data_IF_188314412897
#
_entry.id   IF_188314412897
#
_cell.length_a   1.000
_cell.length_b   1.000
_cell.length_c   1.000
_cell.angle_alpha   90.00
_cell.angle_beta   90.00
_cell.angle_gamma   90.00
#
_symmetry.space_group_name_H-M   'P 1'
#
loop_
_entity.id
_entity.type
_entity.pdbx_description
1 polymer ?
#
# COMPACT_ATOMS: atom_id res chain seq x y z
N UNK A 1 10.39 23.76 -1.06
CA UNK A 1 9.34 23.39 -0.44
C UNK A 1 9.92 21.52 -0.48
N UNK A 2 9.83 20.96 0.28
CA UNK A 2 9.85 19.98 0.37
C UNK A 2 8.57 18.58 0.19
N UNK A 3 8.44 18.15 -0.51
CA UNK A 3 7.12 17.78 -1.07
C UNK A 3 7.58 16.05 -0.63
N UNK A 4 6.65 15.86 0.69
CA UNK A 4 6.68 14.01 0.77
C UNK A 4 5.74 13.56 -0.08
N UNK A 5 5.85 12.11 -0.70
CA UNK A 5 4.95 11.58 -0.62
C UNK A 5 4.36 10.37 0.02
N UNK A 6 4.93 10.16 1.16
CA UNK A 6 4.40 9.18 2.53
C UNK A 6 5.04 10.07 3.53
N UNK A 7 3.78 10.59 4.67
CA UNK A 7 4.20 10.96 5.84
C UNK A 7 3.65 10.87 6.99
N UNK A 8 4.34 10.16 7.94
CA UNK A 8 3.31 9.28 9.09
C UNK A 8 3.93 10.81 10.31
N UNK A 9 3.17 10.89 11.20
CA UNK A 9 3.08 12.16 12.17
C UNK A 9 2.78 10.81 13.12
N UNK A 10 4.04 10.31 14.45
CA UNK A 10 3.46 9.95 15.89
C UNK A 10 2.42 8.84 15.48
N UNK A 11 2.58 8.12 14.21
CA UNK A 11 1.65 6.96 13.85
C UNK A 11 1.50 5.85 15.03
N UNK A 12 0.44 5.64 15.86
CA UNK A 12 0.63 4.87 16.59
C UNK A 12 -0.60 3.41 16.30
N UNK A 13 -0.04 1.85 16.68
CA UNK A 13 -1.46 0.97 16.66
C UNK A 13 -1.28 0.39 17.67
N UNK A 14 -2.29 -0.13 18.31
CA UNK A 14 -2.42 -0.75 19.44
C UNK A 14 -3.78 -2.00 19.03
N UNK A 15 -3.11 -2.82 19.54
CA UNK A 15 -3.94 -4.40 19.60
C UNK A 15 -4.11 -4.86 20.84
N UNK A 16 -5.55 -4.15 21.64
CA UNK A 16 -5.85 -4.81 23.18
C UNK A 16 -4.28 -4.44 23.62
N UNK A 17 -3.74 -5.38 24.55
CA UNK A 17 -2.44 -4.63 25.40
C UNK A 17 -1.21 -4.71 24.63
N UNK A 18 -0.76 -4.65 23.05
CA UNK A 18 0.10 -4.62 22.90
C UNK A 18 0.13 -3.58 21.32
N UNK A 19 1.35 -2.79 21.70
CA UNK A 19 1.58 -1.43 21.05
C UNK A 19 2.21 -2.04 19.87
N UNK A 20 1.56 -2.20 18.29
CA UNK A 20 2.29 -3.16 17.14
C UNK A 20 3.34 -1.57 16.47
N UNK A 21 2.88 -0.75 16.73
CA UNK A 21 3.24 0.57 15.86
C UNK A 21 3.26 1.59 17.17
N UNK A 22 4.70 2.41 17.28
CA UNK A 22 4.36 3.19 18.78
C UNK A 22 5.26 4.40 18.02
N UNK A 23 4.22 5.62 17.27
CA UNK A 23 5.13 6.93 17.68
C UNK A 23 6.04 6.97 16.10
N UNK A 24 5.31 6.32 15.48
CA UNK A 24 6.12 6.14 14.10
C UNK A 24 6.10 7.71 13.26
N UNK A 25 7.81 8.14 13.36
CA UNK A 25 7.81 9.47 12.35
C UNK A 25 8.25 9.15 11.06
N UNK A 26 7.97 9.32 9.78
CA UNK A 26 8.25 8.76 8.58
C UNK A 26 8.14 9.76 7.17
N UNK A 27 8.89 9.90 6.64
CA UNK A 27 8.56 10.99 5.30
C UNK A 27 9.61 10.33 4.34
N UNK A 28 8.88 9.76 3.52
CA UNK A 28 9.48 9.32 1.76
C UNK A 28 9.31 10.65 1.17
N UNK A 29 10.21 10.54 0.29
CA UNK A 29 10.41 11.41 -1.55
C UNK A 29 9.98 11.03 -2.45
N UNK A 30 9.37 11.39 -3.22
CA UNK A 30 8.77 10.96 -4.56
C UNK A 30 10.23 10.36 -5.37
N UNK A 31 9.52 9.02 -5.80
CA UNK A 31 11.07 8.19 -6.50
C UNK A 31 11.85 7.62 -5.67
N UNK A 32 11.42 7.89 -4.09
CA UNK A 32 12.56 6.72 -3.26
C UNK A 32 11.82 5.92 -3.05
N UNK A 33 13.06 4.80 -2.82
CA UNK A 33 12.77 3.16 -2.32
C UNK A 33 12.97 3.19 -1.29
N UNK A 34 12.18 3.03 -0.43
CA UNK A 34 12.20 2.66 1.26
C UNK A 34 11.87 1.50 1.60
N UNK A 35 12.65 0.93 2.78
CA UNK A 35 12.50 -0.97 3.21
C UNK A 35 12.48 -0.42 4.27
N UNK A 36 11.34 -1.09 4.87
CA UNK A 36 11.56 -1.53 6.48
C UNK A 36 11.53 -2.68 6.96
N UNK A 37 12.78 -2.59 7.99
CA UNK A 37 13.53 -3.90 8.23
C UNK A 37 13.64 -4.06 9.52
N UNK A 38 13.48 -4.87 9.89
CA UNK A 38 13.37 -5.44 11.35
C UNK A 38 12.48 -6.67 11.71
N UNK A 39 13.02 -7.55 12.62
CA UNK A 39 12.13 -8.86 13.23
C UNK A 39 10.59 -9.24 13.17
N UNK A 40 10.48 -10.21 13.02
CA UNK A 40 8.69 -10.81 12.79
C UNK A 40 8.57 -10.08 14.08
N UNK A 41 6.32 -9.63 13.98
CA UNK A 41 6.21 -8.54 15.38
C UNK A 41 6.59 -7.27 15.16
N UNK A 42 8.40 -6.78 14.57
CA UNK A 42 8.34 -5.25 14.52
C UNK A 42 7.57 -4.38 14.12
N UNK A 43 5.88 -4.75 13.68
CA UNK A 43 5.40 -3.74 13.18
C UNK A 43 5.34 -3.71 11.20
N UNK A 44 6.18 -4.02 10.70
CA UNK A 44 6.02 -3.43 9.11
C UNK A 44 5.07 -3.60 8.75
N UNK A 45 4.48 -5.14 8.42
CA UNK A 45 2.87 -5.64 7.84
C UNK A 45 1.78 -4.69 8.37
N UNK A 46 2.27 -4.27 9.64
CA UNK A 46 1.08 -3.65 10.11
C UNK A 46 0.91 -1.91 9.75
N UNK A 47 2.24 -1.41 9.31
CA UNK A 47 2.65 -0.26 9.21
C UNK A 47 1.98 0.19 7.79
N UNK A 48 2.62 -0.90 6.76
CA UNK A 48 1.97 -0.95 5.39
C UNK A 48 0.76 -1.23 5.34
N UNK A 49 -0.09 -1.79 6.16
CA UNK A 49 -1.50 -1.81 6.07
C UNK A 49 -2.50 -0.67 6.57
N UNK A 50 -1.49 0.40 7.24
CA UNK A 50 -2.41 1.53 7.41
C UNK A 50 -1.72 2.64 6.38
N UNK A 51 -0.63 2.33 6.06
CA UNK A 51 0.07 3.39 4.35
C UNK A 51 -1.24 2.83 3.18
N UNK A 52 -1.59 1.91 3.36
CA UNK A 52 -2.22 1.39 2.60
C UNK A 52 -4.45 1.50 2.67
N UNK A 53 -4.43 1.79 3.28
CA UNK A 53 -5.51 2.17 4.32
C UNK A 53 -6.49 0.77 4.46
N UNK A 54 -5.89 -0.38 4.85
CA UNK A 54 -6.09 -1.35 5.26
C UNK A 54 -6.67 -1.31 6.11
N UNK A 55 -6.09 -0.76 7.05
CA UNK A 55 -5.92 -1.29 8.48
C UNK A 55 -6.26 0.23 9.22
N UNK A 56 -7.04 1.09 10.15
CA UNK A 56 -6.76 2.42 10.80
C UNK A 56 -5.79 2.63 11.84
N UNK A 57 -4.87 3.65 11.74
CA UNK A 57 -4.51 3.60 13.02
C UNK A 57 -4.95 3.68 14.24
N UNK A 58 -4.64 3.49 15.26
CA UNK A 58 -5.04 3.87 16.74
C UNK A 58 -4.92 5.04 17.26
N UNK A 59 -3.53 6.12 16.89
CA UNK A 59 -3.59 7.31 16.92
C UNK A 59 -2.63 7.93 16.05
N UNK A 60 -2.51 9.26 15.71
CA UNK A 60 -1.31 9.70 15.14
C UNK A 60 -2.16 9.90 13.58
N UNK A 61 -1.05 10.24 12.98
CA UNK A 61 -1.53 10.40 10.92
C UNK A 61 -0.50 9.84 10.53
N UNK A 62 -0.78 9.50 8.75
CA UNK A 62 -0.43 8.87 7.99
C UNK A 62 -1.05 9.83 6.59
N UNK A 63 -0.04 10.25 5.93
CA UNK A 63 -0.16 10.99 4.49
C UNK A 63 0.11 10.14 3.22
N UNK A 64 -0.76 9.81 2.02
CA UNK A 64 0.09 9.71 0.83
C UNK A 64 -0.57 10.69 0.02
N UNK A 65 0.76 10.92 -0.81
CA UNK A 65 0.19 12.51 -1.87
C UNK A 65 -0.21 13.53 -1.20
N UNK A 66 0.22 13.85 -0.06
CA UNK A 66 -0.51 15.01 0.71
C UNK A 66 -1.63 14.76 1.30
N UNK A 67 -2.29 13.89 1.27
CA UNK A 67 -3.92 13.56 1.79
C UNK A 67 -3.84 12.81 2.86
N UNK A 68 -4.55 12.94 3.94
CA UNK A 68 -4.83 11.76 4.85
C UNK A 68 -5.20 10.84 5.00
N UNK A 69 -5.06 9.83 5.32
CA UNK A 69 -5.83 8.44 5.51
C UNK A 69 -6.43 8.11 6.52
N UNK A 70 -7.51 7.56 6.02
CA UNK A 70 -8.09 6.89 5.05
C UNK A 70 -8.28 7.55 4.24
N UNK A 71 -8.41 7.92 2.73
CA UNK A 71 -9.21 8.37 1.80
C UNK A 71 -8.22 7.64 0.24
N UNK A 72 -10.08 7.56 -0.26
CA UNK A 72 -10.22 6.14 -1.42
C UNK A 72 -9.62 6.95 -2.79
N UNK A 73 -9.32 8.22 -3.03
CA UNK A 73 -9.03 8.70 -4.05
C UNK A 73 -7.89 8.51 -3.55
N UNK A 74 -7.01 8.06 -3.14
CA UNK A 74 -5.57 8.01 -3.05
C UNK A 74 -5.65 6.55 -2.52
N UNK A 75 -6.04 6.05 -2.12
CA UNK A 75 -6.19 3.65 -2.26
C UNK A 75 -6.22 3.75 -3.92
N UNK A 76 -6.81 4.21 -5.18
CA UNK A 76 -6.53 3.94 -6.39
C UNK A 76 -5.36 4.65 -6.65
N UNK A 77 -4.56 5.08 -6.52
CA UNK A 77 -3.27 5.34 -6.62
C UNK A 77 -2.21 4.54 -5.91
N UNK A 78 -2.38 3.60 -4.95
CA UNK A 78 -1.40 2.50 -3.88
C UNK A 78 -1.85 1.28 -4.58
N UNK A 79 -0.50 0.72 -5.47
CA UNK A 79 -0.24 -0.57 -5.60
C UNK A 79 -0.12 -1.41 -4.28
N UNK A 80 -0.45 -2.99 -4.05
CA UNK A 80 -0.34 -3.46 -3.22
C UNK A 80 -0.21 -4.73 -3.13
N UNK A 81 0.92 -5.36 -2.56
CA UNK A 81 1.58 -6.64 -2.59
C UNK A 81 1.57 -7.52 -1.33
N UNK A 82 0.42 -8.11 -0.92
CA UNK A 82 0.76 -8.75 0.24
C UNK A 82 1.29 -10.24 0.13
N UNK A 83 1.70 -10.35 1.24
CA UNK A 83 2.61 -11.38 1.54
C UNK A 83 2.30 -12.84 1.12
N UNK A 84 1.46 -13.05 0.99
CA UNK A 84 0.10 -14.16 0.08
C UNK A 84 -0.43 -13.67 -0.60
N UNK A 85 -0.22 -14.30 -2.41
CA UNK A 85 -0.65 -13.64 -3.01
C UNK A 85 -1.76 -14.05 -3.52
N UNK A 86 -2.95 -12.92 -4.22
CA UNK A 86 -4.00 -13.15 -4.30
C UNK A 86 -4.15 -13.44 -5.90
N UNK A 87 -3.52 -14.37 -6.63
CA UNK A 87 -3.56 -15.46 -7.72
C UNK A 87 -4.72 -16.63 -7.78
N UNK A 88 -5.72 -16.43 -8.81
CA UNK A 88 -6.56 -17.51 -8.86
C UNK A 88 -6.31 -18.45 -9.69
N UNK A 89 -5.90 -19.70 -9.06
CA UNK A 89 -5.20 -20.65 -9.27
C UNK A 89 -5.50 -21.42 -10.54
N UNK A 90 -6.79 -21.31 -11.13
CA UNK A 90 -7.31 -21.74 -12.27
C UNK A 90 -6.89 -20.86 -13.07
N UNK A 91 -6.35 -19.48 -13.26
CA UNK A 91 -6.06 -18.71 -14.19
C UNK A 91 -4.76 -18.85 -14.18
N UNK A 92 -4.57 -18.62 -15.92
CA UNK A 92 -2.83 -18.53 -16.37
C UNK A 92 -1.98 -17.21 -15.89
N UNK A 93 -1.04 -16.79 -15.63
CA UNK A 93 -0.35 -15.75 -15.50
C UNK A 93 -1.51 -14.38 -16.22
N UNK A 94 -1.45 -14.25 -17.37
CA UNK A 94 -1.98 -13.28 -18.34
C UNK A 94 -3.73 -13.34 -18.48
N UNK A 95 -4.17 -14.17 -17.93
CA UNK A 95 -5.55 -14.15 -17.39
C UNK A 95 -5.45 -13.18 -15.61
N UNK A 96 -4.95 -13.83 -15.08
CA UNK A 96 -4.66 -13.13 -13.67
C UNK A 96 -4.01 -11.57 -14.05
N UNK A 97 -3.03 -11.07 -15.44
CA UNK A 97 -3.18 -9.80 -15.24
C UNK A 97 -4.38 -8.56 -16.27
N UNK A 98 -5.23 -9.61 -16.94
CA UNK A 98 -6.05 -9.42 -17.50
C UNK A 98 -7.21 -9.17 -16.59
N UNK A 99 -7.61 -10.14 -15.55
CA UNK A 99 -8.66 -10.02 -15.09
C UNK A 99 -8.66 -8.86 -14.14
N UNK A 100 -7.21 -8.86 -13.26
CA UNK A 100 -7.15 -7.49 -12.47
C UNK A 100 -7.21 -5.82 -13.19
N UNK A 101 -6.84 -5.53 -13.99
CA UNK A 101 -6.83 -4.66 -15.05
C UNK A 101 -7.94 -4.28 -15.68
N UNK A 102 -8.86 -5.39 -15.03
CA UNK A 102 -10.27 -4.45 -15.69
C UNK A 102 -11.09 -4.86 -14.38
N UNK A 103 -10.76 -5.40 -13.32
CA UNK A 103 -11.22 -4.65 -12.12
C UNK A 103 -10.85 -3.36 -11.56
N UNK A 104 -9.82 -3.12 -12.19
CA UNK A 104 -9.24 -2.00 -11.52
C UNK A 104 -9.63 -0.48 -13.07
N UNK A 105 -10.37 -1.19 -13.78
CA UNK A 105 -11.15 -0.11 -14.91
C UNK A 105 -10.34 0.38 -15.82
N UNK A 106 -9.21 -0.45 -16.32
CA UNK A 106 -8.68 -0.26 -17.82
C UNK A 106 -9.24 -0.48 -18.47
N UNK A 107 -9.11 0.55 -19.53
CA UNK A 107 -9.37 0.48 -21.03
C UNK A 107 -8.95 -0.74 -22.13
N UNK A 108 -9.58 -1.52 -22.53
CA UNK A 108 -9.33 -2.75 -22.98
C UNK A 108 -8.24 -2.63 -23.93
N UNK A 109 -7.84 -1.02 -24.61
CA UNK A 109 -6.60 -1.17 -25.47
C UNK A 109 -5.20 -1.15 -24.33
N UNK A 110 -5.38 -0.06 -23.28
CA UNK A 110 -4.49 0.12 -22.30
C UNK A 110 -4.06 -1.35 -21.90
N UNK A 111 -5.37 -2.33 -21.27
CA UNK A 111 -4.91 -3.67 -20.49
C UNK A 111 -4.27 -4.60 -21.36
N UNK A 112 -4.14 -4.42 -23.13
CA UNK A 112 -3.86 -5.37 -23.93
C UNK A 112 -2.37 -4.73 -23.72
N UNK A 113 -1.95 -3.42 -24.25
CA UNK A 113 -1.03 -2.87 -24.07
C UNK A 113 -0.05 -3.67 -22.51
N UNK A 114 -0.61 -3.12 -21.43
CA UNK A 114 -0.16 -3.38 -20.36
C UNK A 114 0.16 -4.70 -20.00
N UNK A 115 0.11 -6.13 -20.97
CA UNK A 115 -0.62 -7.50 -20.84
C UNK A 115 0.80 -7.61 -21.09
N UNK A 116 1.16 -6.83 -22.18
CA UNK A 116 2.03 -7.34 -23.27
C UNK A 116 3.55 -7.17 -22.80
N UNK A 117 3.61 -5.65 -22.03
CA UNK A 117 4.64 -4.97 -21.31
C UNK A 117 5.42 -5.95 -20.19
N UNK A 118 4.31 -6.43 -19.68
CA UNK A 118 4.40 -7.37 -18.15
C UNK A 118 4.50 -8.85 -18.27
N UNK A 119 4.42 -9.17 -19.39
CA UNK A 119 4.68 -10.83 -19.87
C UNK A 119 5.80 -10.71 -20.87
#
# INVERSE_FOLDING_TARGET
>A
MVSFYVETRNLTKKYRNLVAVDRLNLRIKKGEIYGLVGPNGAGKTTTIKILCGILRATSGEAYILGRRLPDKRVMERIGYMPQETALYRGLTVKQNIEFFGSLYGLEREMLREKVEVLL
#
